data_IF_143249937039
#
_entry.id   IF_143249937039
#
_cell.length_a   1.000
_cell.length_b   1.000
_cell.length_c   1.000
_cell.angle_alpha   90.00
_cell.angle_beta   90.00
_cell.angle_gamma   90.00
#
_symmetry.space_group_name_H-M   'P 1'
#
loop_
_entity.id
_entity.type
_entity.pdbx_description
1 polymer ?
#
# COMPACT_ATOMS: atom_id res chain seq x y z
N UNK A 1 14.03 29.66 9.69
CA UNK A 1 14.45 29.28 8.40
C UNK A 1 14.48 30.06 7.64
N UNK A 2 15.43 29.87 7.29
CA UNK A 2 15.86 31.32 6.03
C UNK A 2 15.57 31.43 5.10
N UNK A 3 14.87 32.17 4.44
CA UNK A 3 14.04 32.56 2.93
C UNK A 3 15.13 32.01 1.42
N UNK A 4 16.15 32.34 1.88
CA UNK A 4 17.26 32.13 1.15
C UNK A 4 17.21 30.68 0.65
N UNK A 5 16.89 29.44 1.39
CA UNK A 5 16.91 28.36 1.38
C UNK A 5 16.10 27.85 1.33
N UNK A 6 14.70 28.19 1.21
CA UNK A 6 13.40 27.71 1.05
C UNK A 6 13.39 28.06 -1.24
N UNK A 7 13.98 29.17 -1.10
CA UNK A 7 14.34 29.58 -2.93
C UNK A 7 15.30 28.56 -3.33
N UNK A 8 16.13 28.30 -2.95
CA UNK A 8 17.55 27.68 -3.44
C UNK A 8 16.89 26.25 -3.49
N UNK A 9 15.89 25.86 -2.05
CA UNK A 9 15.60 24.63 -2.89
C UNK A 9 14.35 24.09 -4.23
N UNK A 10 14.17 25.37 -3.98
CA UNK A 10 12.23 25.42 -5.14
C UNK A 10 12.95 25.56 -6.35
N UNK A 11 14.07 26.12 -6.66
CA UNK A 11 14.74 26.07 -7.63
C UNK A 11 15.80 24.99 -8.33
N UNK A 12 16.01 24.19 -7.38
CA UNK A 12 16.71 22.51 -7.12
C UNK A 12 15.24 21.89 -7.73
N UNK A 13 14.33 21.82 -7.41
CA UNK A 13 12.98 21.02 -7.66
C UNK A 13 12.99 21.16 -8.96
N UNK A 14 12.76 22.87 -9.31
CA UNK A 14 12.27 22.96 -10.84
C UNK A 14 13.07 22.88 -11.56
N UNK A 15 14.87 22.14 -11.24
CA UNK A 15 15.77 21.93 -12.35
C UNK A 15 15.37 20.79 -12.94
N UNK A 16 15.10 20.20 -14.20
CA UNK A 16 14.84 19.32 -14.84
C UNK A 16 15.89 18.11 -15.21
N UNK A 17 16.98 18.81 -14.99
CA UNK A 17 17.92 17.89 -14.63
C UNK A 17 17.82 17.03 -12.99
N UNK A 18 17.66 17.87 -12.37
CA UNK A 18 17.50 17.14 -10.92
C UNK A 18 16.32 16.11 -10.94
N UNK A 19 15.03 16.95 -11.47
CA UNK A 19 14.23 15.81 -11.66
C UNK A 19 14.09 14.47 -12.00
N UNK A 20 15.14 15.02 -13.00
CA UNK A 20 15.12 13.61 -14.67
C UNK A 20 16.28 12.49 -13.46
N UNK A 21 16.78 12.80 -12.72
CA UNK A 21 17.61 12.14 -11.66
C UNK A 21 17.29 11.60 -10.73
N UNK A 22 16.34 12.29 -9.96
CA UNK A 22 15.12 12.08 -9.08
C UNK A 22 14.33 10.59 -9.31
N UNK A 23 13.75 11.25 -10.85
CA UNK A 23 12.81 10.14 -11.43
C UNK A 23 13.25 8.76 -11.43
N UNK A 24 14.61 9.06 -12.18
CA UNK A 24 15.67 7.42 -12.77
C UNK A 24 15.83 7.11 -11.22
N UNK A 25 15.86 7.40 -9.95
CA UNK A 25 16.30 6.89 -8.15
C UNK A 25 14.68 6.20 -8.22
N UNK A 26 14.12 6.90 -7.98
CA UNK A 26 12.45 6.35 -8.21
C UNK A 26 12.23 4.81 -9.21
N UNK A 27 12.50 5.43 -10.25
CA UNK A 27 12.64 4.43 -11.44
C UNK A 27 13.41 3.12 -11.11
N UNK A 28 14.53 3.27 -9.96
CA UNK A 28 15.52 1.66 -9.77
C UNK A 28 16.11 1.92 -10.97
N UNK A 29 16.44 3.07 -11.53
CA UNK A 29 17.79 2.78 -13.23
C UNK A 29 18.77 3.23 -12.19
N UNK A 30 19.91 2.92 -11.48
CA UNK A 30 21.05 3.06 -10.68
C UNK A 30 21.52 1.96 -11.08
N UNK A 31 21.95 2.08 -12.62
CA UNK A 31 23.16 1.16 -12.69
C UNK A 31 24.55 1.79 -12.48
N UNK A 32 25.19 0.96 -11.33
CA UNK A 32 26.82 0.72 -11.00
C UNK A 32 27.00 -0.49 -11.59
N UNK A 33 27.92 -0.78 -12.79
CA UNK A 33 28.84 -1.77 -12.79
C UNK A 33 28.64 -3.27 -13.10
N UNK A 34 28.59 -3.74 -14.26
CA UNK A 34 29.47 -4.74 -14.88
C UNK A 34 28.74 -6.10 -14.16
N UNK A 35 28.16 -7.01 -14.83
CA UNK A 35 28.56 -8.32 -15.69
C UNK A 35 26.73 -8.64 -16.19
N UNK A 36 26.60 -8.91 -17.67
CA UNK A 36 25.52 -9.34 -17.92
C UNK A 36 25.22 -10.73 -17.59
N UNK A 37 23.79 -10.78 -16.60
CA UNK A 37 23.67 -11.95 -16.22
C UNK A 37 22.32 -11.74 -17.37
N UNK A 38 21.89 -13.39 -17.74
CA UNK A 38 20.75 -13.78 -18.76
C UNK A 38 19.40 -12.78 -18.48
N UNK A 39 18.83 -12.39 -19.29
CA UNK A 39 17.97 -11.33 -19.50
C UNK A 39 17.07 -11.91 -18.33
N UNK A 40 16.48 -11.42 -17.01
CA UNK A 40 15.60 -11.54 -16.21
C UNK A 40 14.74 -12.18 -17.16
N UNK A 41 13.94 -13.42 -17.21
CA UNK A 41 12.51 -13.81 -17.26
C UNK A 41 11.51 -12.01 -17.36
N UNK A 42 10.09 -11.49 -17.77
CA UNK A 42 9.83 -10.83 -17.48
C UNK A 42 8.93 -10.95 -16.13
N UNK A 43 8.72 -10.14 -15.22
CA UNK A 43 8.60 -10.32 -13.90
C UNK A 43 7.27 -10.71 -14.14
N UNK A 44 6.65 -11.66 -13.63
CA UNK A 44 5.49 -12.31 -13.30
C UNK A 44 4.61 -11.14 -13.05
N UNK A 45 3.65 -11.40 -14.19
CA UNK A 45 2.15 -10.53 -14.01
C UNK A 45 1.74 -10.00 -12.91
N UNK A 46 2.18 -9.02 -12.48
CA UNK A 46 1.05 -8.49 -11.11
C UNK A 46 0.19 -9.40 -10.61
N UNK A 47 -0.14 -10.16 -9.47
CA UNK A 47 -1.76 -10.77 -8.86
C UNK A 47 -2.89 -9.91 -9.50
N UNK A 48 -3.38 -10.20 -10.30
CA UNK A 48 -5.26 -9.51 -10.24
C UNK A 48 -5.20 -9.11 -9.26
N UNK A 49 -5.52 -7.58 -9.07
CA UNK A 49 -6.11 -7.20 -7.91
C UNK A 49 -7.01 -8.06 -7.18
N UNK A 50 -7.06 -8.64 -5.96
CA UNK A 50 -8.17 -9.02 -5.03
C UNK A 50 -9.30 -8.04 -5.29
N UNK A 51 -10.56 -9.15 -5.56
CA UNK A 51 -11.89 -8.38 -5.88
C UNK A 51 -11.89 -7.45 -4.60
N UNK A 52 -12.24 -5.86 -4.82
CA UNK A 52 -12.66 -4.64 -3.78
C UNK A 52 -13.76 -5.22 -2.75
N UNK A 53 -14.32 -6.02 -2.89
CA UNK A 53 -15.47 -6.74 -2.22
C UNK A 53 -15.06 -8.09 -1.67
N UNK A 54 -14.27 -8.21 -0.61
CA UNK A 54 -13.81 -9.20 0.36
C UNK A 54 -15.59 -9.63 0.68
N UNK A 55 -16.43 -10.82 0.24
CA UNK A 55 -17.45 -11.06 0.69
C UNK A 55 -17.60 -11.89 1.51
N UNK A 56 -16.27 -12.25 2.41
CA UNK A 56 -16.56 -13.12 3.24
C UNK A 56 -15.49 -12.46 4.18
N UNK A 57 -15.14 -11.20 4.77
CA UNK A 57 -14.71 -10.37 5.49
C UNK A 57 -14.56 -11.11 6.90
N UNK A 58 -16.15 -11.45 7.63
CA UNK A 58 -15.92 -12.10 8.68
C UNK A 58 -14.96 -13.10 9.16
N UNK A 59 -15.01 -14.45 7.36
CA UNK A 59 -14.37 -15.53 7.93
C UNK A 59 -12.84 -15.41 7.99
N UNK A 60 -12.90 -13.99 6.74
CA UNK A 60 -11.26 -13.73 6.89
C UNK A 60 -10.82 -13.22 8.17
N UNK A 61 -11.58 -12.36 8.80
CA UNK A 61 -11.08 -11.84 10.00
C UNK A 61 -11.01 -12.50 11.10
N UNK A 62 -11.74 -14.26 11.20
CA UNK A 62 -11.66 -15.09 12.05
C UNK A 62 -10.62 -16.05 11.90
N UNK A 63 -10.26 -16.43 10.48
CA UNK A 63 -9.14 -16.91 10.04
C UNK A 63 -7.94 -16.20 10.68
N UNK A 64 -7.45 -14.80 10.78
CA UNK A 64 -6.59 -14.12 11.00
C UNK A 64 -6.16 -14.52 12.72
N UNK A 65 -7.26 -14.75 13.19
CA UNK A 65 -6.63 -14.78 14.82
C UNK A 65 -5.60 -15.60 15.21
N UNK A 66 -5.36 -16.27 14.90
CA UNK A 66 -4.85 -17.44 14.97
C UNK A 66 -2.99 -16.61 15.16
N UNK A 67 -2.74 -16.13 14.25
CA UNK A 67 -1.54 -15.21 13.70
C UNK A 67 -1.53 -13.66 13.92
N UNK A 68 -2.25 -13.32 14.85
CA UNK A 68 -2.42 -11.96 15.77
C UNK A 68 -1.85 -12.11 16.90
N UNK A 69 -0.91 -10.60 16.98
CA UNK A 69 -1.10 -10.37 18.62
C UNK A 69 -2.51 -9.76 19.13
N UNK A 70 -2.30 -9.83 20.39
CA UNK A 70 -3.44 -9.22 21.16
C UNK A 70 -4.17 -8.43 21.22
N UNK A 71 -3.22 -7.24 21.09
CA UNK A 71 -4.26 -6.19 20.85
C UNK A 71 -4.40 -6.12 19.43
N UNK A 72 -4.08 -7.00 18.56
CA UNK A 72 -4.93 -7.28 17.27
C UNK A 72 -5.95 -7.68 16.96
N UNK A 73 -5.79 -8.94 18.14
CA UNK A 73 -7.12 -9.81 17.83
C UNK A 73 -8.34 -9.14 18.56
N UNK A 74 -8.13 -8.20 19.69
CA UNK A 74 -9.16 -7.32 20.44
C UNK A 74 -9.66 -6.47 19.06
N UNK A 75 -8.97 -6.05 18.68
CA UNK A 75 -9.17 -4.79 16.88
C UNK A 75 -10.41 -6.28 16.39
N UNK A 76 -9.87 -7.16 16.11
CA UNK A 76 -10.60 -8.02 15.42
C UNK A 76 -12.28 -8.28 16.08
N UNK A 77 -12.09 -8.43 17.32
CA UNK A 77 -13.10 -8.88 18.01
C UNK A 77 -14.35 -7.75 18.24
N UNK A 78 -13.82 -6.67 18.16
CA UNK A 78 -14.78 -5.22 18.62
C UNK A 78 -15.32 -5.23 16.69
N UNK A 79 -14.12 -5.34 15.75
CA UNK A 79 -15.06 -5.33 14.47
C UNK A 79 -16.19 -6.66 14.07
N UNK A 80 -15.97 -7.11 14.48
CA UNK A 80 -16.72 -8.42 14.21
C UNK A 80 -17.95 -8.24 15.07
N UNK A 81 -17.69 -7.51 16.03
CA UNK A 81 -19.06 -7.10 17.33
C UNK A 81 -19.76 -6.11 16.76
N UNK A 82 -19.18 -5.34 16.24
CA UNK A 82 -19.89 -4.33 15.27
C UNK A 82 -20.38 -4.05 14.26
N UNK A 83 -20.06 -5.34 12.92
CA UNK A 83 -20.61 -6.29 11.98
C UNK A 83 -21.77 -6.57 12.62
N UNK A 84 -22.18 -7.43 13.33
CA UNK A 84 -23.04 -8.34 14.13
C UNK A 84 -24.39 -7.31 14.32
N UNK A 85 -23.83 -6.33 15.46
CA UNK A 85 -24.80 -4.80 15.32
C UNK A 85 -25.31 -4.10 14.46
N UNK A 86 -24.65 -3.93 13.05
CA UNK A 86 -24.66 -3.38 12.05
C UNK A 86 -25.90 -4.28 11.71
N UNK A 87 -25.56 -5.52 11.42
CA UNK A 87 -26.44 -6.39 10.83
C UNK A 87 -28.08 -6.57 11.83
N UNK A 88 -27.77 -6.45 12.92
CA UNK A 88 -29.07 -6.08 13.63
C UNK A 88 -29.55 -5.16 13.44
N UNK A 89 -29.06 -4.00 13.25
CA UNK A 89 -29.37 -2.50 12.77
C UNK A 89 -30.17 -2.48 11.37
N UNK A 90 -29.64 -3.42 11.04
CA UNK A 90 -30.27 -3.23 8.83
C UNK A 90 -29.49 -2.35 8.46
N UNK A 91 -28.17 -1.96 9.19
CA UNK A 91 -27.78 -1.02 8.08
C UNK A 91 -26.80 -1.87 6.73
N UNK A 92 -26.70 -3.16 6.81
CA UNK A 92 -26.08 -3.89 5.49
C UNK A 92 -27.39 -4.29 4.57
N UNK A 93 -29.06 -3.47 4.71
CA UNK A 93 -30.32 -3.84 3.57
C UNK A 93 -29.93 -2.66 2.30
N UNK A 94 -29.57 -1.94 2.64
CA UNK A 94 -29.13 -0.62 1.70
C UNK A 94 -27.96 -0.48 1.42
N UNK A 95 -27.06 -1.61 1.10
CA UNK A 95 -25.80 -1.58 0.42
C UNK A 95 -25.44 -2.64 -0.20
N UNK A 96 -26.67 -3.00 -1.47
CA UNK A 96 -26.85 -4.29 -2.37
C UNK A 96 -27.75 -3.74 -3.33
#
# INVERSE_FOLDING_TARGET
>A
MDPAVFEKLGAAVSDPEIQKKISAIISGDGTGMTSKPDAPCPPPSPPPSPPSTIKNGRALLLALKPYMDEKRCEKIDRILSAMKLAEFAGMFKNMM
#
